data_IF_619688510470
#
_entry.id   IF_619688510470
#
_cell.length_a   1.000
_cell.length_b   1.000
_cell.length_c   1.000
_cell.angle_alpha   90.00
_cell.angle_beta   90.00
_cell.angle_gamma   90.00
#
_symmetry.space_group_name_H-M   'P 1'
#
loop_
_entity.id
_entity.type
_entity.pdbx_description
1 polymer ?
#
# COMPACT_ATOMS: atom_id res chain seq x y z
N UNK A 1 2.11 -18.68 -33.19
CA UNK A 1 0.90 -18.04 -32.95
C UNK A 1 0.11 -16.83 -31.59
N UNK A 2 -0.31 -16.50 -31.35
CA UNK A 2 -0.33 -15.51 -30.27
C UNK A 2 -1.96 -15.75 -29.36
N UNK A 3 -2.12 -15.63 -28.33
CA UNK A 3 -3.29 -16.24 -27.41
C UNK A 3 -3.82 -14.73 -26.55
N UNK A 4 -4.51 -14.83 -25.96
CA UNK A 4 -5.12 -13.56 -25.16
C UNK A 4 -4.88 -14.16 -23.42
N UNK A 5 -4.38 -13.67 -22.57
CA UNK A 5 -4.23 -14.29 -21.41
C UNK A 5 -5.43 -13.23 -20.61
N UNK A 6 -6.66 -14.44 -20.53
CA UNK A 6 -7.79 -14.25 -19.81
C UNK A 6 -7.83 -14.29 -18.14
N UNK A 7 -8.60 -13.37 -17.35
CA UNK A 7 -8.91 -14.03 -16.07
C UNK A 7 -9.20 -15.47 -15.64
N UNK A 8 -9.57 -16.19 -16.63
CA UNK A 8 -9.56 -17.72 -16.38
C UNK A 8 -8.10 -18.44 -16.98
N UNK A 9 -7.90 -17.93 -18.16
CA UNK A 9 -6.57 -18.30 -17.96
C UNK A 9 -5.45 -18.06 -17.45
N UNK A 10 -5.45 -16.85 -16.72
CA UNK A 10 -4.51 -16.34 -15.86
C UNK A 10 -4.54 -17.20 -14.32
N UNK A 11 -6.00 -17.41 -14.10
CA UNK A 11 -6.16 -18.13 -12.51
C UNK A 11 -5.64 -19.39 -13.15
N UNK A 12 -5.79 -20.37 -14.43
CA UNK A 12 -5.40 -21.44 -14.26
C UNK A 12 -3.97 -21.54 -14.47
N UNK A 13 -3.28 -20.85 -14.89
CA UNK A 13 -2.01 -20.46 -15.11
C UNK A 13 -1.32 -20.97 -13.61
N UNK A 14 -2.04 -19.71 -12.61
CA UNK A 14 -1.33 -19.61 -11.44
C UNK A 14 -1.94 -20.78 -10.26
N UNK A 15 -2.68 -21.86 -10.73
CA UNK A 15 -3.40 -22.94 -10.01
C UNK A 15 -1.88 -24.27 -10.39
N UNK A 16 -1.72 -24.29 -12.00
CA UNK A 16 -0.59 -24.84 -12.35
C UNK A 16 0.82 -24.63 -11.68
N UNK A 17 1.14 -23.17 -12.17
CA UNK A 17 2.51 -22.91 -11.17
C UNK A 17 2.53 -23.42 -9.86
N UNK A 18 1.48 -23.32 -9.12
CA UNK A 18 1.73 -24.05 -7.58
C UNK A 18 1.48 -25.67 -7.86
N UNK A 19 1.47 -26.53 -9.01
CA UNK A 19 1.22 -27.75 -8.89
C UNK A 19 2.41 -28.41 -8.99
N UNK A 20 3.27 -29.06 -7.88
CA UNK A 20 4.63 -29.81 -7.88
C UNK A 20 4.57 -31.02 -8.75
N UNK A 21 3.73 -31.16 -8.73
CA UNK A 21 3.24 -32.64 -9.17
C UNK A 21 3.23 -33.09 -10.72
N UNK A 22 2.55 -32.17 -11.39
CA UNK A 22 2.44 -32.06 -13.42
C UNK A 22 2.69 -30.63 -13.62
N UNK A 23 3.73 -30.87 -14.78
CA UNK A 23 3.92 -29.77 -15.57
C UNK A 23 2.91 -29.41 -16.53
N UNK A 24 2.79 -27.95 -16.95
CA UNK A 24 1.57 -27.61 -17.87
C UNK A 24 2.10 -26.83 -18.83
N UNK A 25 1.52 -26.61 -20.13
CA UNK A 25 1.99 -25.53 -20.98
C UNK A 25 0.60 -25.46 -21.68
N UNK A 26 0.37 -23.85 -21.61
CA UNK A 26 -0.74 -23.39 -22.86
C UNK A 26 -0.37 -23.43 -24.02
N UNK A 27 -2.18 -24.23 -24.66
CA UNK A 27 -1.99 -24.41 -25.85
C UNK A 27 -2.95 -23.40 -26.55
N UNK A 28 -2.51 -22.42 -27.36
CA UNK A 28 -2.63 -21.08 -27.73
C UNK A 28 -3.94 -21.75 -28.74
N UNK A 29 -4.15 -22.52 -29.31
CA UNK A 29 -5.02 -23.10 -30.30
C UNK A 29 -6.58 -22.58 -29.14
N UNK A 30 -6.53 -23.69 -27.81
CA UNK A 30 -7.69 -23.41 -27.39
C UNK A 30 -7.93 -22.80 -26.36
N UNK A 31 -6.51 -21.95 -26.04
CA UNK A 31 -6.41 -20.75 -25.04
C UNK A 31 -7.04 -21.79 -23.82
N UNK A 32 -6.56 -22.97 -23.51
CA UNK A 32 -6.47 -23.62 -22.12
C UNK A 32 -5.21 -24.23 -22.00
N UNK A 33 -5.10 -25.00 -20.66
CA UNK A 33 -3.98 -25.81 -20.00
C UNK A 33 -3.68 -26.87 -20.83
N UNK A 34 -2.48 -27.81 -21.11
CA UNK A 34 -2.64 -28.67 -21.39
C UNK A 34 -1.14 -29.97 -20.85
N UNK A 35 -1.10 -30.80 -20.44
CA UNK A 35 -0.55 -31.47 -19.34
C UNK A 35 1.16 -31.66 -20.34
N UNK A 36 2.18 -30.92 -20.01
CA UNK A 36 3.36 -31.27 -20.79
C UNK A 36 3.90 -33.06 -20.74
N UNK A 37 3.11 -33.77 -20.34
CA UNK A 37 3.54 -35.09 -20.46
C UNK A 37 2.85 -35.44 -22.07
N UNK A 38 1.86 -34.78 -22.18
CA UNK A 38 1.17 -35.31 -23.95
C UNK A 38 1.39 -34.68 -24.99
N UNK A 39 1.88 -33.42 -24.38
CA UNK A 39 2.56 -32.53 -25.55
C UNK A 39 3.76 -31.67 -24.95
N UNK A 40 4.32 -31.56 -25.94
CA UNK A 40 5.92 -30.88 -25.68
C UNK A 40 5.71 -29.47 -26.21
N UNK A 41 6.40 -28.89 -25.63
CA UNK A 41 6.37 -27.30 -25.93
C UNK A 41 7.46 -26.91 -27.21
N UNK A 42 6.72 -26.23 -28.22
CA UNK A 42 7.06 -25.76 -29.40
C UNK A 42 7.35 -24.44 -29.98
N UNK A 43 6.72 -23.43 -28.46
CA UNK A 43 6.43 -21.81 -29.07
C UNK A 43 5.99 -21.24 -29.90
N UNK A 44 5.28 -22.23 -30.85
CA UNK A 44 4.41 -21.76 -31.89
C UNK A 44 3.04 -22.35 -31.38
N UNK A 45 2.71 -23.01 -30.97
CA UNK A 45 1.36 -23.61 -30.24
C UNK A 45 1.15 -24.39 -29.07
N UNK A 46 2.10 -24.35 -28.51
CA UNK A 46 2.26 -24.82 -26.89
C UNK A 46 3.35 -24.21 -26.54
N UNK A 47 3.21 -23.22 -25.48
CA UNK A 47 3.65 -22.39 -24.85
C UNK A 47 4.10 -23.26 -22.94
N UNK A 48 5.44 -22.99 -22.94
CA UNK A 48 6.15 -23.44 -22.06
C UNK A 48 5.80 -22.24 -20.41
N UNK A 49 4.93 -22.59 -19.40
CA UNK A 49 4.86 -21.68 -18.34
C UNK A 49 5.88 -20.75 -17.87
N UNK A 50 5.74 -20.09 -17.10
CA UNK A 50 6.92 -18.88 -16.58
C UNK A 50 7.49 -20.01 -15.41
N UNK A 51 8.85 -20.04 -15.08
CA UNK A 51 9.96 -21.16 -13.99
C UNK A 51 9.26 -20.47 -12.51
N UNK A 52 8.36 -21.74 -12.13
CA UNK A 52 8.24 -21.20 -10.79
C UNK A 52 8.70 -22.62 -9.89
N UNK A 53 9.63 -22.50 -9.51
CA UNK A 53 10.45 -23.37 -8.52
C UNK A 53 9.91 -22.97 -6.83
N UNK A 54 10.99 -23.92 -6.03
CA UNK A 54 10.72 -23.85 -4.59
C UNK A 54 11.38 -22.85 -4.24
N UNK A 55 11.99 -21.90 -4.52
CA UNK A 55 13.37 -20.62 -4.22
C UNK A 55 12.01 -19.51 -4.33
N UNK A 56 11.53 -19.34 -5.52
CA UNK A 56 10.32 -18.48 -5.94
C UNK A 56 9.01 -18.54 -4.91
N UNK A 57 8.96 -19.64 -4.25
CA UNK A 57 7.45 -20.35 -3.37
C UNK A 57 8.34 -19.89 -2.17
N UNK A 58 9.61 -20.24 -2.41
CA UNK A 58 10.00 -19.43 -0.52
C UNK A 58 10.68 -17.84 -0.45
N UNK A 59 10.85 -17.36 -1.29
CA UNK A 59 11.24 -15.89 -1.59
C UNK A 59 9.46 -15.19 -1.77
N UNK A 60 8.36 -15.98 -1.97
CA UNK A 60 7.09 -14.98 -1.65
C UNK A 60 6.62 -15.44 -0.30
N UNK A 61 6.93 -16.47 0.55
CA UNK A 61 6.69 -16.46 1.83
C UNK A 61 7.32 -15.39 2.44
N UNK A 62 8.80 -15.45 2.53
CA UNK A 62 9.52 -14.69 2.72
C UNK A 62 9.21 -13.10 2.64
N UNK A 63 8.53 -12.53 1.86
CA UNK A 63 7.90 -11.09 1.15
C UNK A 63 6.55 -10.88 2.31
N UNK A 64 5.87 -11.98 1.78
CA UNK A 64 4.50 -12.41 2.82
C UNK A 64 5.18 -11.80 4.37
N UNK A 65 6.10 -12.86 5.13
CA UNK A 65 5.99 -12.39 6.01
C UNK A 65 6.79 -11.32 6.51
N UNK A 66 7.61 -10.80 5.93
CA UNK A 66 7.76 -9.27 5.89
C UNK A 66 6.88 -8.65 5.76
N UNK A 67 5.99 -8.42 5.40
CA UNK A 67 4.62 -7.63 5.11
C UNK A 67 3.66 -8.10 6.41
N UNK A 68 3.64 -8.89 6.93
CA UNK A 68 2.81 -9.37 8.58
C UNK A 68 3.07 -8.14 9.47
N UNK A 69 2.24 -7.82 9.99
CA UNK A 69 2.11 -6.62 10.95
C UNK A 69 2.16 -7.05 12.52
N UNK A 70 1.24 -8.54 12.56
CA UNK A 70 1.11 -8.83 13.99
C UNK A 70 2.22 -9.32 14.48
N UNK A 71 2.74 -9.04 15.65
CA UNK A 71 4.07 -9.28 16.33
C UNK A 71 4.31 -10.61 15.85
N UNK A 72 3.56 -11.40 17.15
CA UNK A 72 3.18 -13.32 17.34
C UNK A 72 2.98 -13.46 16.08
N UNK A 73 2.30 -12.89 14.88
CA UNK A 73 2.23 -14.25 13.75
C UNK A 73 3.40 -13.97 13.00
N UNK A 74 4.17 -12.48 12.45
CA UNK A 74 5.30 -12.56 11.85
C UNK A 74 6.58 -13.21 12.92
N UNK A 75 6.74 -13.00 14.17
CA UNK A 75 7.71 -14.08 14.61
C UNK A 75 7.39 -15.67 13.97
N UNK A 76 6.87 -16.54 14.53
CA UNK A 76 6.07 -17.83 14.51
C UNK A 76 5.99 -17.93 12.77
N UNK A 77 5.90 -16.99 11.55
CA UNK A 77 6.08 -17.25 10.52
C UNK A 77 7.34 -16.97 10.11
N UNK A 78 8.66 -16.12 10.50
CA UNK A 78 10.04 -16.10 10.26
C UNK A 78 10.37 -17.45 11.15
N UNK A 79 10.20 -17.68 11.68
CA UNK A 79 10.53 -18.91 12.70
C UNK A 79 10.20 -20.36 12.22
N UNK A 80 9.26 -20.46 11.08
CA UNK A 80 9.06 -21.72 10.34
C UNK A 80 9.93 -21.13 8.80
N UNK A 81 10.40 -20.12 8.72
CA UNK A 81 11.08 -19.87 7.46
C UNK A 81 12.76 -20.19 7.60
N UNK A 82 12.85 -19.58 8.69
CA UNK A 82 14.34 -20.52 9.35
C UNK A 82 14.05 -21.89 9.96
N UNK A 83 13.55 -22.63 9.70
CA UNK A 83 13.82 -23.87 10.50
C UNK A 83 14.17 -24.63 9.69
N UNK A 84 14.54 -24.49 8.17
CA UNK A 84 14.86 -25.59 7.26
C UNK A 84 14.27 -26.25 6.53
N UNK A 85 13.43 -27.12 7.14
CA UNK A 85 12.72 -27.90 7.02
C UNK A 85 10.72 -28.06 6.98
N UNK A 86 10.52 -28.36 6.14
CA UNK A 86 8.80 -28.53 6.21
C UNK A 86 8.73 -27.30 6.14
N UNK A 87 8.98 -26.05 5.50
CA UNK A 87 8.96 -24.96 5.56
C UNK A 87 7.41 -24.74 5.00
N UNK A 88 6.88 -25.44 3.90
CA UNK A 88 5.53 -24.99 3.30
C UNK A 88 4.79 -25.29 4.00
N UNK A 89 4.93 -26.62 4.79
CA UNK A 89 3.69 -27.37 5.65
C UNK A 89 3.56 -26.01 6.69
N UNK A 90 4.44 -26.34 7.46
CA UNK A 90 4.51 -25.40 8.75
C UNK A 90 4.18 -24.19 8.43
N UNK A 91 4.32 -23.85 7.65
CA UNK A 91 3.95 -22.34 7.51
C UNK A 91 2.15 -21.98 7.31
N UNK A 92 1.99 -23.30 5.73
CA UNK A 92 0.34 -23.06 6.16
C UNK A 92 -0.36 -23.80 7.87
N UNK A 93 0.41 -24.25 8.09
CA UNK A 93 0.04 -24.77 9.76
C UNK A 93 -0.39 -23.79 10.93
N UNK A 94 0.79 -22.43 10.39
CA UNK A 94 0.50 -21.17 11.26
C UNK A 94 -0.12 -20.23 10.73
N UNK A 95 -0.55 -20.38 9.58
CA UNK A 95 -1.52 -19.85 9.11
C UNK A 95 -2.94 -20.16 9.42
N UNK A 96 -3.06 -21.53 9.88
CA UNK A 96 -4.65 -22.26 10.04
C UNK A 96 -4.75 -21.61 11.21
N UNK A 97 -3.76 -21.51 11.66
CA UNK A 97 -4.52 -21.34 13.36
C UNK A 97 -4.57 -19.57 13.71
N UNK A 98 -4.68 -18.94 12.15
CA UNK A 98 -4.67 -17.41 12.23
C UNK A 98 -5.56 -17.26 10.94
N UNK A 99 -7.11 -17.89 11.18
CA UNK A 99 -7.88 -17.58 9.95
C UNK A 99 -7.73 -16.48 8.94
N UNK A 100 -7.86 -14.83 9.35
CA UNK A 100 -7.54 -13.58 8.80
C UNK A 100 -6.22 -13.85 8.05
N UNK A 101 -5.26 -14.06 8.81
CA UNK A 101 -3.50 -14.09 8.05
C UNK A 101 -3.82 -15.41 7.13
N UNK A 102 -4.48 -16.08 7.39
CA UNK A 102 -4.40 -17.18 6.21
C UNK A 102 -5.47 -16.54 4.99
N UNK A 103 -6.32 -15.85 4.87
CA UNK A 103 -6.95 -15.05 4.01
C UNK A 103 -6.15 -13.92 2.99
N UNK A 104 -5.38 -12.83 3.99
CA UNK A 104 -4.07 -12.39 3.72
C UNK A 104 -3.07 -13.15 2.68
N UNK A 105 -2.84 -14.17 3.20
CA UNK A 105 -1.76 -14.96 2.61
C UNK A 105 -2.41 -15.52 1.33
N UNK A 106 -3.50 -15.80 1.11
CA UNK A 106 -3.99 -16.14 0.05
C UNK A 106 -4.06 -14.53 -1.42
N UNK A 107 -4.66 -13.78 -0.85
CA UNK A 107 -4.69 -12.09 -1.48
C UNK A 107 -3.28 -12.00 -1.62
N UNK A 108 -2.35 -11.74 -1.12
CA UNK A 108 -1.02 -11.63 -1.35
C UNK A 108 -0.34 -12.66 -2.53
N UNK A 109 -0.47 -13.69 -2.35
CA UNK A 109 0.01 -14.60 -3.16
C UNK A 109 -0.70 -14.80 -4.66
N UNK A 110 -2.26 -14.45 -4.47
CA UNK A 110 -2.50 -14.34 -5.99
C UNK A 110 -2.29 -13.03 -6.50
N UNK A 111 -1.91 -12.11 -6.30
CA UNK A 111 -1.22 -10.70 -6.65
C UNK A 111 -0.28 -11.06 -7.17
N UNK A 112 0.75 -11.26 -6.41
CA UNK A 112 2.05 -11.61 -6.99
C UNK A 112 2.18 -12.71 -7.94
N UNK A 113 1.34 -13.84 -7.88
CA UNK A 113 1.50 -14.56 -8.93
C UNK A 113 0.77 -14.08 -10.30
N UNK A 114 -0.53 -12.98 -10.18
CA UNK A 114 -0.79 -12.64 -11.17
C UNK A 114 0.39 -11.55 -11.75
N UNK A 115 0.82 -10.78 -11.48
CA UNK A 115 1.84 -9.88 -11.50
C UNK A 115 3.42 -10.92 -11.91
N UNK A 116 3.74 -11.38 -11.57
CA UNK A 116 4.60 -12.34 -12.60
C UNK A 116 3.72 -13.28 -13.67
N UNK A 117 3.10 -13.55 -14.04
CA UNK A 117 2.61 -14.00 -15.15
C UNK A 117 1.97 -12.96 -16.01
N UNK A 118 1.96 -12.27 -15.26
CA UNK A 118 1.80 -10.87 -16.55
C UNK A 118 2.85 -10.59 -17.21
N UNK A 119 4.09 -10.58 -16.42
CA UNK A 119 5.81 -10.34 -17.06
C UNK A 119 5.90 -11.21 -17.90
N UNK A 120 5.65 -12.30 -17.36
CA UNK A 120 5.80 -13.58 -18.77
C UNK A 120 4.97 -13.68 -20.15
N UNK A 121 3.72 -12.73 -20.04
CA UNK A 121 3.05 -12.41 -20.81
C UNK A 121 3.66 -11.15 -21.86
N UNK A 122 3.92 -10.50 -21.10
CA UNK A 122 4.60 -9.13 -21.50
C UNK A 122 5.88 -9.62 -22.42
N UNK A 123 6.68 -11.00 -21.87
CA UNK A 123 7.72 -11.08 -22.60
C UNK A 123 7.28 -11.91 -23.52
N UNK A 124 6.29 -12.60 -24.15
CA UNK A 124 5.70 -13.40 -24.91
C UNK A 124 5.13 -12.38 -25.99
N UNK A 125 4.67 -11.22 -25.99
CA UNK A 125 3.84 -10.13 -26.72
C UNK A 125 5.24 -9.41 -27.27
N UNK A 126 6.08 -8.94 -26.77
CA UNK A 126 7.42 -8.72 -27.18
C UNK A 126 8.36 -9.65 -28.35
N UNK A 127 8.06 -10.99 -27.68
CA UNK A 127 8.55 -11.66 -28.84
C UNK A 127 7.46 -12.33 -30.16
N UNK A 128 6.56 -11.94 -29.63
CA UNK A 128 5.50 -11.57 -31.23
C UNK A 128 5.19 -10.12 -31.61
N UNK A 129 6.12 -9.31 -31.22
CA UNK A 129 6.37 -7.98 -32.04
C UNK A 129 5.25 -6.72 -31.26
N UNK A 130 4.03 -7.25 -30.18
CA UNK A 130 3.01 -6.50 -29.99
C UNK A 130 3.43 -5.45 -28.72
N UNK A 131 2.70 -4.77 -28.23
CA UNK A 131 3.33 -3.89 -27.49
C UNK A 131 2.93 -4.24 -26.37
N UNK A 132 3.92 -4.09 -25.19
CA UNK A 132 3.48 -4.34 -23.98
C UNK A 132 1.68 -3.96 -23.17
N UNK A 133 1.45 -4.56 -22.81
CA UNK A 133 0.46 -4.01 -21.81
C UNK A 133 1.23 -3.61 -20.68
N UNK A 134 0.34 -2.03 -20.54
CA UNK A 134 0.40 -1.64 -19.32
C UNK A 134 -0.24 -2.68 -18.28
N UNK A 135 0.66 -3.16 -17.38
CA UNK A 135 -0.55 -3.80 -16.13
C UNK A 135 -0.45 -2.89 -15.51
N UNK A 136 -2.41 -2.35 -15.32
CA UNK A 136 -3.22 -1.81 -14.46
C UNK A 136 -3.24 -2.66 -13.74
N UNK A 137 -1.98 -2.54 -12.78
CA UNK A 137 -2.40 -3.31 -10.96
C UNK A 137 -3.29 -2.63 -10.80
N UNK A 138 -4.42 -3.19 -10.41
CA UNK A 138 -4.85 -2.59 -9.62
C UNK A 138 -4.88 -2.63 -8.18
N UNK A 139 -4.46 -1.29 -8.09
CA UNK A 139 -3.72 -0.82 -6.79
C UNK A 139 -5.23 -0.40 -5.75
N UNK A 140 -5.65 -1.25 -5.61
CA UNK A 140 -7.03 -1.17 -4.11
C UNK A 140 -7.08 -2.34 -3.46
N UNK A 141 -6.09 -1.45 -2.55
CA UNK A 141 -7.22 -0.80 -1.38
C UNK A 141 -7.47 -1.79 -0.25
N UNK A 142 -7.53 -3.25 -0.67
CA UNK A 142 -8.00 -3.84 0.48
C UNK A 142 -7.25 -4.64 1.24
N UNK A 143 -6.02 -4.38 1.47
CA UNK A 143 -4.90 -5.23 2.57
C UNK A 143 -4.51 -4.63 4.12
N UNK A 144 -5.12 -2.55 4.00
CA UNK A 144 -5.73 -1.93 5.00
C UNK A 144 -6.56 -2.15 5.86
N UNK A 145 -7.78 -2.41 5.66
CA UNK A 145 -8.94 -2.38 5.99
C UNK A 145 -9.34 -2.90 7.36
N UNK A 146 -8.47 -4.46 6.97
CA UNK A 146 -8.95 -5.32 8.28
C UNK A 146 -8.13 -5.45 9.44
N UNK A 147 -7.15 -4.67 9.30
CA UNK A 147 -6.12 -4.28 10.60
C UNK A 147 -5.74 -3.23 10.54
N UNK A 148 -6.72 -1.77 10.28
CA UNK A 148 -6.95 -0.74 10.74
C UNK A 148 -8.27 -0.27 10.38
N UNK A 149 -8.98 0.73 11.16
CA UNK A 149 -10.57 1.48 10.95
C UNK A 149 -9.83 2.91 10.76
N UNK A 150 -10.89 2.99 9.55
CA UNK A 150 -11.00 4.37 8.90
C UNK A 150 -11.77 5.59 9.18
N UNK A 151 -12.17 5.88 10.00
CA UNK A 151 -13.24 7.21 10.10
C UNK A 151 -13.13 8.28 10.26
N UNK A 152 -14.54 8.86 9.61
CA UNK A 152 -14.37 10.75 9.51
C UNK A 152 -13.81 10.85 11.33
N UNK A 153 -13.06 12.17 11.03
CA UNK A 153 -12.82 13.00 12.01
C UNK A 153 -13.98 13.82 12.35
N UNK A 154 -13.81 13.24 13.91
CA UNK A 154 -14.93 14.09 15.19
C UNK A 154 -14.13 14.62 16.28
N UNK A 155 -13.99 16.16 16.09
CA UNK A 155 -13.71 16.45 17.21
C UNK A 155 -13.98 16.69 18.48
N UNK A 156 -14.76 16.12 19.10
CA UNK A 156 -15.43 15.91 20.59
C UNK A 156 -14.39 14.34 20.75
N UNK A 157 -14.28 13.35 19.99
CA UNK A 157 -13.73 12.48 20.01
C UNK A 157 -12.22 12.28 19.95
N UNK A 158 -11.87 12.67 19.22
CA UNK A 158 -10.81 13.04 18.36
C UNK A 158 -9.27 13.98 18.42
N UNK A 159 -9.76 15.38 18.96
CA UNK A 159 -8.83 16.20 19.13
C UNK A 159 -7.73 15.97 19.98
N UNK A 160 -8.11 15.26 21.08
CA UNK A 160 -7.18 15.47 21.97
C UNK A 160 -6.38 14.22 22.05
N UNK A 161 -6.62 13.26 20.77
CA UNK A 161 -5.43 12.25 20.37
C UNK A 161 -4.74 13.06 19.43
N UNK A 162 -4.80 13.80 18.75
CA UNK A 162 -4.11 14.48 17.52
C UNK A 162 -3.08 15.28 18.18
N UNK A 163 -3.97 16.53 19.15
CA UNK A 163 -2.84 17.03 19.75
C UNK A 163 -1.80 16.75 20.30
N UNK A 164 -2.16 15.32 21.34
CA UNK A 164 -1.28 14.48 22.31
C UNK A 164 -0.49 13.59 21.52
N UNK A 165 -0.87 13.08 20.26
CA UNK A 165 0.02 12.14 19.87
C UNK A 165 1.56 12.55 18.52
N UNK A 166 0.79 14.00 18.38
CA UNK A 166 2.01 15.10 17.30
C UNK A 166 3.56 15.05 18.23
N UNK A 167 3.83 13.84 17.90
CA UNK A 167 5.49 13.99 18.22
C UNK A 167 6.07 14.36 17.09
N UNK A 168 6.85 15.34 16.81
CA UNK A 168 7.94 15.88 15.49
C UNK A 168 8.92 14.99 15.47
N UNK A 169 9.10 14.61 16.91
CA UNK A 169 10.98 13.55 16.65
C UNK A 169 11.25 12.94 15.33
N UNK A 170 12.57 13.26 15.39
CA UNK A 170 12.92 12.98 13.82
C UNK A 170 12.56 13.21 12.83
N UNK A 171 11.85 14.15 12.46
CA UNK A 171 11.66 15.11 11.85
C UNK A 171 12.49 15.82 11.06
N UNK A 172 13.66 16.06 12.08
CA UNK A 172 15.16 17.26 11.38
C UNK A 172 16.13 16.34 11.49
N UNK A 173 16.47 15.35 10.48
CA UNK A 173 17.54 14.44 10.55
C UNK A 173 18.83 14.66 10.13
N UNK A 174 18.80 16.15 9.66
CA UNK A 174 20.13 16.95 8.81
C UNK A 174 20.72 18.24 9.92
N UNK A 175 20.92 18.46 11.24
CA UNK A 175 21.29 19.33 11.92
C UNK A 175 22.40 18.64 12.93
N UNK A 176 23.16 19.21 13.33
CA UNK A 176 24.43 18.74 13.64
C UNK A 176 24.83 18.26 15.05
N UNK A 177 24.04 18.87 16.12
CA UNK A 177 23.67 18.65 17.66
C UNK A 177 22.58 18.17 18.04
N UNK A 178 22.20 17.55 18.95
CA UNK A 178 21.10 16.99 19.24
C UNK A 178 20.36 17.84 20.28
N UNK A 179 20.78 18.77 20.97
CA UNK A 179 19.74 19.81 21.55
C UNK A 179 18.84 21.22 20.51
N UNK A 180 20.18 21.32 19.80
CA UNK A 180 19.09 22.25 18.79
C UNK A 180 17.85 21.41 17.77
N UNK A 181 18.43 20.47 17.50
CA UNK A 181 17.13 19.41 17.11
C UNK A 181 15.99 19.25 17.85
N UNK A 182 16.06 19.34 18.85
CA UNK A 182 14.88 19.33 20.11
C UNK A 182 14.34 20.31 20.15
N UNK A 183 14.82 21.73 20.28
CA UNK A 183 13.87 22.82 20.28
C UNK A 183 13.46 23.06 18.75
N UNK A 184 13.83 22.98 17.41
CA UNK A 184 13.65 23.26 16.63
C UNK A 184 12.30 22.04 16.30
N UNK A 185 12.20 20.93 16.79
CA UNK A 185 11.12 19.68 16.15
C UNK A 185 10.20 20.64 17.25
N UNK A 186 10.30 21.02 18.75
CA UNK A 186 9.56 21.66 19.61
C UNK A 186 8.61 22.54 19.23
N UNK A 187 9.33 23.44 18.27
CA UNK A 187 8.97 24.61 17.21
C UNK A 187 7.98 24.32 16.56
N UNK A 188 8.55 23.30 15.41
CA UNK A 188 7.64 22.75 14.73
C UNK A 188 6.29 21.65 15.15
N UNK A 189 6.31 21.60 16.27
CA UNK A 189 5.73 20.57 16.87
C UNK A 189 4.28 21.80 17.41
N UNK A 190 4.52 22.49 18.05
CA UNK A 190 3.93 23.60 18.17
C UNK A 190 2.78 24.65 16.94
N UNK A 191 3.89 24.55 15.94
CA UNK A 191 3.12 25.68 14.76
C UNK A 191 2.18 24.36 14.07
N UNK A 192 2.33 23.34 14.19
CA UNK A 192 1.28 22.39 13.75
C UNK A 192 0.19 22.26 14.47
N UNK A 193 0.63 21.87 15.89
CA UNK A 193 -0.66 22.28 17.11
C UNK A 193 -1.73 23.75 16.68
N UNK A 194 -1.22 24.97 16.59
CA UNK A 194 -1.64 25.93 16.22
C UNK A 194 -2.13 25.74 14.88
N UNK A 195 -1.98 25.14 13.33
CA UNK A 195 -2.21 24.91 12.01
C UNK A 195 -3.64 24.20 13.00
N UNK A 196 -4.07 22.84 13.61
CA UNK A 196 -4.96 22.27 13.87
C UNK A 196 -5.68 23.07 14.50
N UNK A 197 -5.29 23.82 15.22
CA UNK A 197 -6.07 24.43 15.89
C UNK A 197 -6.84 25.76 15.33
N UNK A 198 -6.21 26.18 14.72
CA UNK A 198 -7.02 26.86 13.43
C UNK A 198 -7.99 25.98 12.33
N UNK A 199 -7.53 25.16 12.66
CA UNK A 199 -8.71 24.45 11.89
C UNK A 199 -10.32 23.62 12.38
N UNK A 200 -10.04 23.69 13.66
CA UNK A 200 -11.20 23.05 14.62
C UNK A 200 -12.14 25.03 15.00
N UNK A 201 -11.43 26.08 15.01
CA UNK A 201 -12.20 27.10 14.48
C UNK A 201 -12.83 27.50 13.46
N UNK A 202 -12.48 26.44 12.36
CA UNK A 202 -13.22 26.84 11.34
C UNK A 202 -13.88 25.51 10.85
N UNK A 203 -14.28 25.22 9.59
CA UNK A 203 -14.99 23.83 9.42
C UNK A 203 -13.72 22.21 9.05
N UNK A 204 -13.63 22.21 10.10
CA UNK A 204 -12.60 20.74 9.90
C UNK A 204 -13.00 19.68 9.76
N UNK A 205 -12.50 18.84 9.07
CA UNK A 205 -13.04 17.62 8.29
C UNK A 205 -11.95 16.57 8.15
N UNK A 206 -11.93 15.34 7.99
CA UNK A 206 -10.78 14.89 8.07
C UNK A 206 -11.04 12.92 8.05
N UNK A 207 -9.85 12.26 8.22
CA UNK A 207 -9.60 10.94 8.54
C UNK A 207 -8.99 10.52 9.59
N UNK A 208 -9.46 9.70 10.71
CA UNK A 208 -8.80 9.29 11.74
C UNK A 208 -8.50 7.39 11.96
N UNK A 209 -6.95 7.05 11.60
CA UNK A 209 -6.79 5.62 11.22
C UNK A 209 -6.80 5.01 12.60
N UNK A 210 -7.50 3.96 13.25
CA UNK A 210 -7.17 3.36 14.54
C UNK A 210 -6.66 1.87 14.65
N UNK A 211 -6.50 1.41 15.07
CA UNK A 211 -5.73 -0.22 15.42
C UNK A 211 -7.28 -0.79 16.08
N UNK A 212 -7.62 -2.20 14.95
CA UNK A 212 -8.51 -2.84 15.52
C UNK A 212 -8.73 -2.95 17.32
N UNK A 213 -7.75 -2.36 18.36
CA UNK A 213 -7.49 -2.41 19.87
C UNK A 213 -8.57 -0.52 20.03
N UNK A 214 -8.33 -0.45 19.09
CA UNK A 214 -8.58 1.11 19.56
C UNK A 214 -7.67 2.22 19.29
N UNK A 215 -6.48 1.91 19.41
CA UNK A 215 -5.18 3.14 19.33
C UNK A 215 -4.75 3.56 18.51
N UNK A 216 -4.54 4.98 18.53
CA UNK A 216 -4.23 6.11 17.64
C UNK A 216 -3.48 5.29 16.42
N UNK A 217 -3.42 5.31 15.24
CA UNK A 217 -2.54 4.84 14.27
C UNK A 217 -2.50 5.83 13.08
N UNK A 218 -3.08 7.03 13.03
CA UNK A 218 -2.80 8.20 12.46
C UNK A 218 -3.61 8.68 12.18
N UNK A 219 -3.42 10.38 11.40
CA UNK A 219 -4.85 11.32 11.32
C UNK A 219 -4.44 11.96 9.68
N UNK A 220 -5.09 12.92 9.18
CA UNK A 220 -5.05 13.69 7.91
C UNK A 220 -6.35 14.54 8.74
N UNK A 221 -6.16 15.98 8.48
CA UNK A 221 -7.44 16.64 8.37
C UNK A 221 -7.16 17.95 7.64
N UNK A 222 -8.46 18.32 7.40
CA UNK A 222 -8.44 19.75 6.55
C UNK A 222 -9.33 20.84 6.96
N UNK A 223 -9.06 21.98 6.45
CA UNK A 223 -10.03 23.09 6.91
C UNK A 223 -10.12 24.20 6.16
N UNK A 224 -11.70 24.46 6.20
CA UNK A 224 -11.40 25.91 5.08
C UNK A 224 -10.78 26.76 5.44
N UNK A 225 -9.92 27.73 4.16
CA UNK A 225 -9.20 28.72 4.58
C UNK A 225 -10.12 29.97 5.02
N UNK A 226 -10.97 30.09 4.59
CA UNK A 226 -12.29 31.08 4.47
C UNK A 226 -13.26 31.13 3.78
N UNK A 227 -14.39 32.37 4.06
CA UNK A 227 -15.47 31.92 3.09
C UNK A 227 -15.53 33.11 1.98
N UNK A 228 -13.94 33.57 1.57
CA UNK A 228 -13.77 33.68 0.08
C UNK A 228 -13.00 33.36 -0.43
N UNK A 229 -12.89 31.63 -0.06
CA UNK A 229 -11.87 30.78 -0.86
C UNK A 229 -12.68 29.35 -0.51
N UNK A 230 -13.81 29.17 -1.10
CA UNK A 230 -14.76 27.99 -0.49
C UNK A 230 -14.19 26.96 -1.69
N UNK A 231 -13.81 26.99 -2.64
CA UNK A 231 -13.06 26.03 -3.31
C UNK A 231 -11.81 25.34 -2.96
N UNK A 232 -11.45 26.20 -1.96
CA UNK A 232 -9.89 25.67 -1.44
C UNK A 232 -10.00 25.26 0.21
N UNK A 233 -8.99 24.42 -0.19
CA UNK A 233 -8.63 23.96 1.47
C UNK A 233 -7.35 23.36 1.50
N UNK A 234 -7.11 24.35 3.46
CA UNK A 234 -5.95 23.96 3.75
C UNK A 234 -5.60 22.40 4.43
N UNK A 235 -4.72 21.64 4.54
CA UNK A 235 -4.50 20.49 5.29
C UNK A 235 -3.95 20.98 6.45
N UNK A 236 -4.82 20.80 7.29
CA UNK A 236 -4.64 20.85 8.96
C UNK A 236 -3.24 19.96 10.05
N UNK A 237 -3.84 18.44 10.13
CA UNK A 237 -2.88 17.73 9.93
C UNK A 237 -2.85 16.83 9.12
N UNK A 238 -1.56 16.13 9.09
CA UNK A 238 -1.56 15.09 8.48
C UNK A 238 -0.09 14.13 9.44
N UNK A 239 0.07 13.01 10.19
CA UNK A 239 0.50 12.10 10.63
C UNK A 239 0.39 11.04 11.04
N UNK A 240 1.40 10.29 10.82
CA UNK A 240 1.31 8.48 11.27
C UNK A 240 2.41 8.39 12.13
N UNK A 241 2.43 7.63 13.22
CA UNK A 241 3.17 7.56 14.38
C UNK A 241 4.43 6.81 13.56
N UNK A 242 5.63 6.36 14.58
CA UNK A 242 6.84 6.07 13.88
C UNK A 242 6.38 4.19 13.60
N UNK A 243 5.79 3.94 14.64
CA UNK A 243 5.17 2.49 14.91
C UNK A 243 4.40 1.69 13.96
N UNK A 244 4.19 2.94 12.80
CA UNK A 244 2.66 2.87 12.12
C UNK A 244 3.32 3.27 10.55
N UNK A 245 4.41 3.51 10.53
CA UNK A 245 4.96 4.31 9.50
C UNK A 245 5.33 3.27 8.28
N UNK A 246 5.36 3.52 7.15
CA UNK A 246 5.18 2.49 5.61
C UNK A 246 4.55 1.05 5.72
N UNK A 247 2.93 1.57 6.52
CA UNK A 247 2.18 0.29 6.33
C UNK A 247 1.10 0.53 5.54
N UNK A 248 1.45 1.80 4.84
CA UNK A 248 0.65 2.75 3.64
C UNK A 248 -0.52 3.45 4.36
N UNK A 249 -0.78 3.24 5.31
CA UNK A 249 -1.64 4.14 6.56
C UNK A 249 -1.72 5.86 5.81
N UNK A 250 -0.82 6.37 5.95
CA UNK A 250 -0.71 7.39 5.31
C UNK A 250 -1.26 7.54 3.91
N UNK A 251 -0.86 6.89 2.81
CA UNK A 251 -1.51 6.91 1.49
C UNK A 251 -3.19 6.65 1.81
N UNK A 252 -3.72 5.68 2.37
CA UNK A 252 -5.06 5.47 2.41
C UNK A 252 -5.70 6.71 3.07
N UNK A 253 -5.52 7.24 4.11
CA UNK A 253 -5.55 8.34 5.03
C UNK A 253 -5.61 9.57 3.75
N UNK A 254 -4.71 9.70 2.85
CA UNK A 254 -4.55 10.86 2.05
C UNK A 254 -5.50 10.78 0.95
N UNK A 255 -5.77 9.74 0.31
CA UNK A 255 -6.94 9.25 -0.35
C UNK A 255 -8.23 9.30 -0.50
N UNK A 256 -8.53 9.11 1.09
CA UNK A 256 -9.69 9.66 1.62
C UNK A 256 -10.08 10.68 2.05
N UNK A 257 -9.19 11.59 2.30
CA UNK A 257 -9.46 12.93 2.37
C UNK A 257 -9.59 13.72 1.28
N UNK A 258 -8.78 13.27 -0.13
CA UNK A 258 -9.46 13.90 -0.64
C UNK A 258 -10.52 13.61 -2.12
N UNK A 259 -10.91 12.41 -1.46
CA UNK A 259 -11.91 11.85 -2.02
C UNK A 259 -13.50 12.64 -1.59
N UNK A 260 -13.04 12.81 -0.41
CA UNK A 260 -14.11 13.43 0.57
C UNK A 260 -14.02 15.17 0.01
N UNK A 261 -12.68 15.89 0.01
CA UNK A 261 -12.86 16.90 0.04
C UNK A 261 -13.14 17.49 -2.00
N UNK A 262 -13.20 16.74 -2.37
CA UNK A 262 -13.89 16.45 -4.00
C UNK A 262 -15.00 16.61 -3.62
N UNK A 263 -16.06 15.82 -2.97
CA UNK A 263 -17.33 15.49 -3.11
C UNK A 263 -17.81 16.73 -2.26
N UNK A 264 -17.15 17.36 -1.64
CA UNK A 264 -17.75 18.96 -0.86
C UNK A 264 -17.08 19.92 -1.91
N UNK A 265 -16.80 19.75 -3.31
CA UNK A 265 -16.46 20.95 -4.16
C UNK A 265 -15.50 21.41 -4.16
N UNK A 266 -14.18 20.98 -3.20
CA UNK A 266 -13.38 21.61 -3.36
C UNK A 266 -12.58 21.38 -4.06
N UNK A 267 -11.73 22.06 -5.17
CA UNK A 267 -10.31 21.97 -5.77
C UNK A 267 -9.48 22.04 -5.96
N UNK A 268 -9.32 22.69 -4.57
CA UNK A 268 -7.65 23.05 -4.49
C UNK A 268 -7.15 22.73 -3.52
N UNK A 269 -6.29 21.92 -2.86
CA UNK A 269 -5.84 21.55 -1.62
C UNK A 269 -4.40 22.30 -1.26
N UNK A 270 -3.76 22.91 -0.60
CA UNK A 270 -2.54 23.42 0.02
C UNK A 270 -2.52 23.24 1.15
N UNK A 271 -1.10 22.85 1.60
CA UNK A 271 0.19 22.42 2.51
C UNK A 271 0.13 23.57 3.11
N UNK A 272 0.10 23.45 4.43
CA UNK A 272 0.49 25.46 5.13
C UNK A 272 2.16 24.81 5.84
N UNK A 273 2.62 23.17 6.05
CA UNK A 273 3.87 23.49 6.89
C UNK A 273 4.53 23.74 6.33
N UNK A 274 5.78 23.79 6.85
CA UNK A 274 7.19 24.87 6.75
C UNK A 274 8.34 23.49 6.74
N UNK A 275 8.12 22.58 7.50
CA UNK A 275 8.68 21.31 7.48
C UNK A 275 8.21 20.37 7.19
N UNK A 276 8.77 19.68 5.78
CA UNK A 276 7.67 18.43 5.57
C UNK A 276 9.00 17.81 5.43
N UNK A 277 9.07 16.43 5.34
CA UNK A 277 9.68 15.07 5.28
C UNK A 277 10.02 14.65 3.94
N UNK A 278 10.92 14.18 3.62
CA UNK A 278 11.15 13.69 2.24
C UNK A 278 10.25 12.70 2.20
N UNK A 279 9.62 11.83 2.72
CA UNK A 279 8.62 10.85 2.38
C UNK A 279 7.24 11.12 2.34
N UNK A 280 7.42 12.60 2.86
CA UNK A 280 5.90 13.01 2.28
C UNK A 280 5.79 13.90 1.35
N UNK A 281 7.04 14.49 1.06
CA UNK A 281 7.20 15.16 -0.65
C UNK A 281 7.12 13.97 -1.62
N UNK A 282 7.66 13.04 -1.46
CA UNK A 282 7.55 11.60 -2.54
C UNK A 282 5.92 11.25 -2.74
N UNK A 283 4.97 11.41 -1.23
CA UNK A 283 3.78 10.87 -1.30
C UNK A 283 2.98 12.05 -1.88
N UNK A 284 3.03 13.68 -1.50
CA UNK A 284 2.40 14.85 -2.60
C UNK A 284 2.39 14.53 -4.20
N UNK A 285 4.15 14.37 -4.49
CA UNK A 285 4.49 14.48 -5.88
C UNK A 285 3.76 13.40 -6.44
N UNK A 286 3.43 11.97 -6.19
CA UNK A 286 2.52 10.87 -6.63
C UNK A 286 0.85 11.09 -6.82
N UNK A 287 0.32 12.07 -5.85
CA UNK A 287 -0.70 12.62 -5.86
C UNK A 287 -1.25 13.93 -6.34
N UNK A 288 -0.17 14.26 -7.17
CA UNK A 288 -0.49 15.36 -8.07
C UNK A 288 0.02 17.43 -7.57
N UNK A 289 0.17 16.80 -6.15
CA UNK A 289 0.62 17.97 -5.67
C UNK A 289 1.74 18.83 -6.35
N UNK A 290 2.11 20.11 -6.69
CA UNK A 290 3.51 20.77 -6.91
C UNK A 290 3.81 21.52 -5.91
N UNK A 291 4.87 21.50 -6.18
CA UNK A 291 6.38 22.61 -5.23
C UNK A 291 5.92 23.97 -5.72
N UNK A 292 5.02 25.17 -4.79
CA UNK A 292 4.85 26.27 -5.20
C UNK A 292 5.99 27.37 -3.81
N UNK A 293 6.70 27.55 -4.34
CA UNK A 293 7.87 28.41 -3.95
C UNK A 293 7.96 27.49 -2.31
N UNK A 294 7.81 27.75 -1.20
CA UNK A 294 8.17 26.43 -0.08
C UNK A 294 7.05 25.48 0.20
N UNK A 295 5.88 26.19 -0.43
CA UNK A 295 4.79 24.95 -0.04
C UNK A 295 4.54 23.79 -1.27
N UNK A 296 3.14 23.23 -0.95
CA UNK A 296 2.97 22.54 -2.24
C UNK A 296 1.66 22.12 -2.31
N UNK A 297 1.04 22.79 -3.14
CA UNK A 297 -0.45 22.75 -4.24
C UNK A 297 -0.64 21.75 -5.21
N UNK A 298 -2.16 21.15 -4.77
CA UNK A 298 -2.66 20.56 -5.89
C UNK A 298 -3.84 20.87 -6.33
N UNK A 299 -4.22 20.58 -7.74
CA UNK A 299 -5.70 20.47 -8.28
C UNK A 299 -6.38 19.27 -8.04
N UNK A 300 -7.03 19.25 -7.48
CA UNK A 300 -8.42 17.58 -7.05
C UNK A 300 -9.41 17.94 -8.02
N UNK A 301 -9.56 17.20 -8.81
CA UNK A 301 -10.53 17.21 -10.57
C UNK A 301 -11.95 16.69 -9.62
#
# INVERSE_FOLDING_TARGET
MTFLLTEELADAIASALENQERRFVVDAEKQELSDAASVKADEVRYYALPEWDSAAGFKLREAFAASVYAPLVKSELIEVLHSGRGVFRNFKTVLKRFPEVEKRWHRFKNKKLREYIGGWYNDLREIWGLEKLDHIVEEYDDLLRNDFTFQAYDSARDADCILHSVCVRGFCSALPDDTDCDEIENAAGELWRHLFAFGESMRQTGFICRTPNGDFAGCITAADVSSRTETAAVLTSFFVPESYRGLGIGSELFSLCLADLQKRGKRYVVTANTIIPDSLVALFERNGFQKTGSGFAAKIQ
#
